data_IF_186181839152
#
_entry.id   IF_186181839152
#
_cell.length_a   1.000
_cell.length_b   1.000
_cell.length_c   1.000
_cell.angle_alpha   90.00
_cell.angle_beta   90.00
_cell.angle_gamma   90.00
#
_symmetry.space_group_name_H-M   'P 1'
#
loop_
_entity.id
_entity.type
_entity.pdbx_description
1 polymer ?
#
# COMPACT_ATOMS: atom_id res chain seq x y z
N UNK A 1 -0.40 7.41 9.20
CA UNK A 1 -1.22 6.31 7.76
C UNK A 1 -0.80 4.87 8.04
N UNK A 2 -2.32 3.54 8.31
CA UNK A 2 -2.32 2.68 8.50
C UNK A 2 -2.88 1.91 6.84
N UNK A 3 -2.57 0.45 6.89
CA UNK A 3 -2.65 -0.10 5.15
C UNK A 3 -4.07 -0.37 5.12
N UNK A 4 -5.17 -0.15 5.67
CA UNK A 4 -6.29 -0.15 5.56
C UNK A 4 -6.77 1.24 5.38
N UNK A 5 -6.47 2.38 5.86
CA UNK A 5 -6.69 3.65 5.28
C UNK A 5 -6.13 3.92 3.80
N UNK A 6 -5.03 3.63 3.42
CA UNK A 6 -4.10 4.11 2.31
C UNK A 6 -5.49 2.85 1.21
N UNK A 7 -5.70 1.71 1.74
CA UNK A 7 -6.71 0.99 0.55
C UNK A 7 -7.72 1.25 0.43
N UNK A 8 -8.51 1.88 1.32
CA UNK A 8 -9.40 2.45 1.34
C UNK A 8 -9.75 3.59 0.45
N UNK A 9 -8.65 4.43 0.78
CA UNK A 9 -8.20 6.00 -0.21
C UNK A 9 -8.22 5.35 -1.76
N UNK A 10 -7.36 4.28 -2.46
CA UNK A 10 -6.95 4.06 -3.30
C UNK A 10 -8.72 3.50 -3.97
N UNK A 11 -9.17 2.90 -3.09
CA UNK A 11 -10.83 2.21 -3.45
C UNK A 11 -11.44 3.40 -4.28
N UNK A 12 -11.68 4.36 -3.57
CA UNK A 12 -12.37 5.62 -3.05
C UNK A 12 -11.57 6.37 -4.27
N UNK A 13 -10.54 6.57 -4.72
CA UNK A 13 -10.27 7.11 -5.86
C UNK A 13 -10.12 6.53 -7.18
N UNK A 14 -10.41 4.96 -7.06
CA UNK A 14 -10.48 4.04 -8.40
C UNK A 14 -11.35 4.19 -9.03
N UNK A 15 -10.89 4.87 -10.36
CA UNK A 15 -12.04 5.03 -11.59
C UNK A 15 -12.18 4.19 -12.74
N UNK A 16 -12.84 4.01 -14.02
CA UNK A 16 -12.92 2.76 -14.81
C UNK A 16 -11.91 3.38 -15.75
N UNK A 17 -11.59 4.55 -15.43
CA UNK A 17 -10.07 4.81 -16.33
C UNK A 17 -9.38 4.47 -15.35
N UNK A 18 -9.12 5.23 -14.16
CA UNK A 18 -7.78 4.74 -13.30
C UNK A 18 -8.57 3.40 -12.53
N UNK A 19 -7.97 2.14 -12.77
CA UNK A 19 -8.56 1.27 -11.97
C UNK A 19 -7.36 0.83 -11.55
N UNK A 20 -6.87 0.92 -10.22
CA UNK A 20 -6.21 0.54 -9.26
C UNK A 20 -6.06 -0.97 -8.97
N UNK A 21 -5.07 -1.30 -8.72
CA UNK A 21 -5.32 -2.99 -8.21
C UNK A 21 -4.09 -3.32 -7.29
N UNK A 22 -3.25 -2.08 -7.09
CA UNK A 22 -2.71 -2.12 -6.12
C UNK A 22 -2.68 -0.83 -5.15
N UNK A 23 -1.81 -0.60 -4.06
CA UNK A 23 -1.77 0.27 -3.08
C UNK A 23 -0.48 0.14 -2.54
N UNK A 24 0.86 1.07 -2.30
CA UNK A 24 2.00 1.04 -1.94
C UNK A 24 1.93 1.89 -1.14
N UNK A 25 3.02 1.86 0.65
CA UNK A 25 3.10 2.51 1.78
C UNK A 25 4.78 2.61 1.55
N UNK A 26 5.03 4.30 1.48
CA UNK A 26 6.41 4.69 1.79
C UNK A 26 6.69 5.57 2.89
N UNK A 27 7.26 5.51 3.39
CA UNK A 27 8.56 6.72 5.05
C UNK A 27 6.92 6.51 6.00
N UNK A 28 6.27 5.00 6.07
CA UNK A 28 5.36 5.44 7.16
C UNK A 28 3.92 5.90 7.11
N UNK A 29 4.32 6.73 5.95
CA UNK A 29 2.54 7.65 6.11
C UNK A 29 2.73 8.13 4.77
N UNK A 30 3.25 7.73 3.00
CA UNK A 30 3.09 8.03 1.87
C UNK A 30 2.37 6.99 1.82
N UNK A 31 1.14 7.04 0.94
CA UNK A 31 0.24 5.91 0.56
C UNK A 31 0.28 6.37 -1.15
N UNK A 32 0.26 5.54 -2.00
CA UNK A 32 0.47 5.45 -3.53
C UNK A 32 -0.38 4.46 -3.67
N UNK A 33 -1.01 4.75 -4.98
CA UNK A 33 -2.43 3.98 -5.54
C UNK A 33 -1.63 3.54 -7.24
N UNK A 34 -1.96 2.15 -7.36
CA UNK A 34 -1.13 1.58 -8.50
C UNK A 34 -1.81 0.62 -9.47
N UNK A 35 -1.80 0.85 -10.68
CA UNK A 35 -2.80 -0.20 -11.53
C UNK A 35 -1.70 -1.84 -12.09
N UNK A 36 -0.38 -1.04 -12.23
CA UNK A 36 0.79 -2.03 -12.15
C UNK A 36 2.02 -2.15 -11.71
N UNK A 37 2.49 -2.95 -11.22
CA UNK A 37 3.83 -2.95 -10.75
C UNK A 37 4.70 -3.37 -11.72
N UNK A 38 5.46 -2.15 -11.93
CA UNK A 38 6.90 -2.38 -12.79
C UNK A 38 7.87 -3.45 -12.42
N UNK A 39 8.37 -4.81 -12.95
CA UNK A 39 9.07 -5.56 -12.65
C UNK A 39 10.35 -5.26 -11.98
N UNK A 40 11.12 -3.95 -12.73
CA UNK A 40 12.30 -3.78 -12.67
C UNK A 40 12.39 -2.86 -11.16
N UNK A 41 11.45 -2.72 -10.26
CA UNK A 41 11.40 -2.25 -8.83
C UNK A 41 10.74 -3.18 -8.04
N UNK A 42 10.53 -4.89 -8.87
CA UNK A 42 10.48 -5.56 -7.69
C UNK A 42 12.03 -6.28 -6.83
N UNK A 43 12.08 -6.18 -5.66
CA UNK A 43 13.23 -6.85 -5.35
C UNK A 43 13.97 -6.41 -3.99
N UNK A 44 13.52 -5.43 -3.79
CA UNK A 44 14.50 -4.62 -2.84
C UNK A 44 14.00 -4.88 -1.64
N UNK A 45 15.16 -5.20 -0.74
CA UNK A 45 15.54 -6.25 0.21
C UNK A 45 14.21 -5.24 1.39
N UNK A 46 13.84 -7.06 1.71
CA UNK A 46 12.77 -6.76 2.77
C UNK A 46 12.71 -5.67 4.22
N UNK A 47 14.06 -5.87 4.73
CA UNK A 47 14.34 -4.65 5.67
C UNK A 47 14.01 -3.58 5.35
N UNK A 48 13.88 -2.78 4.24
CA UNK A 48 14.20 -1.22 3.89
C UNK A 48 12.36 -1.27 3.68
N UNK A 49 11.52 -2.34 3.64
CA UNK A 49 9.90 -1.50 3.82
C UNK A 49 9.32 -2.19 4.94
N UNK A 50 9.73 -2.44 6.29
CA UNK A 50 9.57 -2.61 7.52
C UNK A 50 9.26 -1.31 8.28
N UNK A 51 9.44 -0.34 8.28
CA UNK A 51 8.95 0.66 8.92
C UNK A 51 8.11 0.79 9.57
N UNK A 52 7.34 0.98 10.55
CA UNK A 52 5.87 0.79 10.93
C UNK A 52 5.31 1.55 10.92
N UNK A 53 3.89 1.48 10.15
CA UNK A 53 2.99 2.25 10.13
C UNK A 53 2.45 3.13 11.28
N UNK A 54 2.35 4.86 11.25
CA UNK A 54 2.16 5.48 11.73
C UNK A 54 0.57 5.50 12.42
N UNK A 55 -0.05 4.81 12.40
CA UNK A 55 -1.60 5.05 12.86
C UNK A 55 -1.86 3.59 12.65
N UNK A 56 -1.17 2.25 12.18
CA UNK A 56 -1.03 1.37 11.78
C UNK A 56 -1.34 0.58 13.03
N UNK A 57 -1.92 -0.42 13.07
CA UNK A 57 -2.23 -1.52 14.14
C UNK A 57 -1.43 -2.65 14.44
N UNK A 58 -0.95 -3.45 15.47
CA UNK A 58 0.05 -4.28 15.80
C UNK A 58 1.54 -4.31 14.49
N UNK A 59 1.63 -5.15 13.92
CA UNK A 59 3.07 -5.61 13.23
C UNK A 59 2.67 -4.67 12.09
N UNK A 60 1.58 -4.16 11.51
CA UNK A 60 2.08 -3.06 10.24
C UNK A 60 2.93 -2.95 9.88
N UNK A 61 3.45 -3.18 8.66
CA UNK A 61 4.26 -1.97 7.65
C UNK A 61 3.83 -1.47 6.81
N UNK A 62 5.01 0.52 6.42
CA UNK A 62 4.15 0.95 5.94
C UNK A 62 5.19 1.40 5.23
N UNK A 63 6.41 0.40 4.31
CA UNK A 63 8.09 0.63 3.58
C UNK A 63 8.71 1.45 4.27
N UNK A 64 9.39 2.08 3.91
CA UNK A 64 10.20 2.66 4.02
C UNK A 64 10.83 4.19 3.54
N UNK A 65 12.18 4.51 3.99
CA UNK A 65 12.96 5.73 3.27
C UNK A 65 12.78 6.07 1.96
N UNK A 66 13.73 4.96 1.88
CA UNK A 66 13.63 4.27 0.03
C UNK A 66 13.16 3.50 -0.54
N UNK A 67 12.25 2.89 0.09
CA UNK A 67 11.15 1.81 -0.27
C UNK A 67 9.78 1.56 -0.17
N UNK A 68 9.23 1.39 -1.28
CA UNK A 68 7.40 1.09 -0.94
C UNK A 68 7.67 -0.45 -0.85
N UNK A 69 6.40 -0.60 0.80
CA UNK A 69 5.86 -2.13 0.92
C UNK A 69 4.51 -1.72 -0.15
N UNK A 70 4.33 -3.00 -0.89
CA UNK A 70 3.39 -3.04 -2.07
C UNK A 70 2.44 -3.81 -1.56
N UNK A 71 1.09 -3.40 -1.67
CA UNK A 71 -0.10 -4.67 -1.47
C UNK A 71 -0.94 -4.84 -2.73
N UNK A 72 -1.62 -6.08 -3.03
CA UNK A 72 -2.93 -6.26 -3.48
C UNK A 72 -3.79 -5.42 -2.91
N UNK A 73 -4.35 -4.70 -3.96
CA UNK A 73 -5.98 -3.94 -3.44
C UNK A 73 -7.19 -5.00 -3.65
N UNK A 74 -7.41 -5.53 -2.56
CA UNK A 74 -8.23 -7.13 -2.56
C UNK A 74 -9.55 -6.16 -1.78
N UNK A 75 -11.08 -6.00 -2.70
CA UNK A 75 -12.06 -5.86 -1.65
C UNK A 75 -12.52 -6.75 -0.81
N UNK A 76 -12.69 -6.51 -0.01
CA UNK A 76 -12.84 -7.80 1.33
C UNK A 76 -14.30 -7.25 1.63
N UNK A 77 -15.14 -8.40 0.98
CA UNK A 77 -16.90 -8.12 1.39
C UNK A 77 -16.53 -8.34 2.77
N UNK A 78 -17.52 -6.66 3.91
CA UNK A 78 -17.99 -7.09 5.25
C UNK A 78 -19.11 -8.08 5.15
N UNK A 79 -18.62 -9.26 6.01
CA UNK A 79 -19.86 -10.15 6.53
C UNK A 79 -20.66 -8.89 7.23
N UNK A 80 -21.50 -8.45 7.40
CA UNK A 80 -22.92 -8.38 8.32
C UNK A 80 -23.63 -9.36 9.16
#
# INVERSE_FOLDING_TARGET
MSQEICATQCIQKSTPHYNYKFFGLADAFRCFCGRFIMQAYRGRHPPFCNAPCFNGVGTETCGGEYAMAVYELVPVKKKI
#
